data_IF_003895775232
#
_entry.id   IF_003895775232
#
_cell.length_a   1.000
_cell.length_b   1.000
_cell.length_c   1.000
_cell.angle_alpha   90.00
_cell.angle_beta   90.00
_cell.angle_gamma   90.00
#
_symmetry.space_group_name_H-M   'P 1'
#
loop_
_entity.id
_entity.type
_entity.pdbx_description
1 polymer ?
#
# COMPACT_ATOMS: atom_id res chain seq x y z
N UNK A 1 10.42 -3.25 -4.68
CA UNK A 1 9.53 -4.14 -4.02
C UNK A 1 9.71 -5.52 -5.19
N UNK A 2 9.16 -5.35 -6.22
CA UNK A 2 8.89 -6.06 -7.41
C UNK A 2 10.11 -7.22 -7.48
N UNK A 3 11.26 -6.55 -7.85
CA UNK A 3 12.75 -7.07 -8.65
C UNK A 3 13.33 -7.89 -7.14
N UNK A 4 13.46 -7.46 -6.06
CA UNK A 4 13.72 -8.40 -4.73
C UNK A 4 12.92 -9.59 -4.97
N UNK A 5 11.29 -9.48 -4.78
CA UNK A 5 10.45 -10.89 -4.94
C UNK A 5 11.14 -11.52 -6.14
N UNK A 6 11.69 -11.03 -7.30
CA UNK A 6 11.71 -11.96 -8.85
C UNK A 6 12.93 -12.45 -8.36
N UNK A 7 13.98 -12.32 -8.03
CA UNK A 7 15.39 -12.28 -7.57
C UNK A 7 15.38 -13.61 -6.81
N UNK A 8 14.89 -12.87 -5.75
CA UNK A 8 14.18 -14.10 -4.49
C UNK A 8 13.44 -15.22 -4.52
N UNK A 9 12.71 -15.24 -5.60
CA UNK A 9 11.98 -16.51 -6.05
C UNK A 9 12.50 -17.24 -7.07
N UNK A 10 14.14 -16.88 -7.45
CA UNK A 10 14.55 -18.05 -8.11
C UNK A 10 15.54 -18.78 -7.67
N UNK A 11 15.82 -18.29 -6.23
CA UNK A 11 16.68 -19.17 -5.69
C UNK A 11 15.85 -20.35 -4.84
N UNK A 12 16.75 -21.21 -5.39
CA UNK A 12 16.11 -22.99 -5.41
C UNK A 12 16.45 -23.57 -4.19
N UNK A 13 17.17 -23.15 -3.26
CA UNK A 13 17.24 -23.51 -2.07
C UNK A 13 18.34 -22.44 -1.17
N UNK A 14 17.43 -21.67 0.14
CA UNK A 14 16.38 -22.45 0.56
C UNK A 14 14.80 -21.66 -0.01
N UNK A 15 13.98 -22.75 0.08
CA UNK A 15 12.95 -21.81 -1.13
C UNK A 15 12.13 -21.06 -0.24
N UNK A 16 11.46 -19.88 -0.76
CA UNK A 16 11.20 -18.34 -0.03
C UNK A 16 9.65 -18.81 -0.47
N UNK A 17 9.01 -18.71 0.74
CA UNK A 17 7.56 -18.93 0.41
C UNK A 17 6.69 -17.70 1.43
N UNK A 18 7.18 -16.84 1.81
CA UNK A 18 7.17 -15.85 2.60
C UNK A 18 8.01 -14.77 2.41
N UNK A 19 7.11 -13.21 2.01
CA UNK A 19 8.24 -12.37 1.72
C UNK A 19 7.83 -10.99 2.71
N UNK A 20 9.12 -10.35 3.52
CA UNK A 20 8.55 -9.25 4.18
C UNK A 20 9.32 -8.06 3.17
N UNK A 21 8.36 -7.13 3.12
CA UNK A 21 8.41 -6.16 2.43
C UNK A 21 8.35 -4.76 3.27
N UNK A 22 9.34 -3.78 3.65
CA UNK A 22 10.39 -3.55 5.13
C UNK A 22 10.67 -2.46 4.85
N UNK A 23 10.57 -1.10 5.00
CA UNK A 23 11.09 0.07 5.19
C UNK A 23 12.21 0.04 6.11
N UNK A 24 13.51 0.34 5.66
CA UNK A 24 14.65 0.06 6.14
C UNK A 24 14.53 1.48 7.57
N UNK A 25 13.49 2.66 7.68
CA UNK A 25 13.75 3.21 9.05
C UNK A 25 12.76 2.29 9.82
N UNK A 26 12.13 1.74 9.99
CA UNK A 26 11.39 1.17 10.81
C UNK A 26 11.69 0.24 11.27
N UNK A 27 11.92 0.16 12.89
CA UNK A 27 12.17 -0.90 13.70
C UNK A 27 10.90 -1.47 14.85
N UNK A 28 10.98 -2.86 14.63
CA UNK A 28 9.70 -3.47 15.70
C UNK A 28 10.20 -3.13 16.90
N UNK A 29 9.18 -2.35 18.16
CA UNK A 29 9.49 -2.03 19.69
C UNK A 29 8.86 -3.30 20.37
N UNK A 30 8.65 -4.86 19.96
CA UNK A 30 8.18 -5.54 20.51
C UNK A 30 8.49 -7.03 19.59
N UNK A 31 8.99 -7.91 20.37
CA UNK A 31 9.35 -8.96 19.35
C UNK A 31 8.52 -10.27 19.46
N UNK A 32 7.26 -10.20 20.23
CA UNK A 32 6.29 -10.33 19.97
C UNK A 32 5.52 -10.22 18.53
N UNK A 33 6.20 -9.49 17.55
CA UNK A 33 5.47 -8.56 16.48
C UNK A 33 6.37 -9.87 15.64
N UNK A 34 5.50 -10.95 15.53
CA UNK A 34 6.26 -12.59 15.13
C UNK A 34 6.95 -12.17 13.48
N UNK A 35 7.46 -12.35 13.04
CA UNK A 35 7.74 -11.68 11.32
C UNK A 35 7.54 -13.28 10.30
N UNK A 36 6.18 -13.18 9.95
CA UNK A 36 5.64 -14.81 9.67
C UNK A 36 4.63 -14.18 8.42
N UNK A 37 4.41 -14.98 7.82
CA UNK A 37 2.86 -14.46 6.84
C UNK A 37 1.80 -15.49 6.93
N UNK A 38 0.92 -15.25 7.33
CA UNK A 38 -0.43 -15.68 7.22
C UNK A 38 -0.92 -16.46 6.20
N UNK A 39 -1.72 -17.82 6.19
CA UNK A 39 -2.03 -18.29 4.85
C UNK A 39 -3.44 -17.89 4.54
N UNK A 40 -4.05 -17.04 5.35
CA UNK A 40 -5.60 -16.53 4.90
C UNK A 40 -5.27 -15.06 4.19
N UNK A 41 -4.08 -14.31 4.92
CA UNK A 41 -3.93 -12.85 3.86
C UNK A 41 -2.93 -12.75 4.68
N UNK A 42 -2.50 -11.76 3.83
CA UNK A 42 -1.86 -10.42 4.12
C UNK A 42 -1.65 -9.90 5.27
N UNK A 43 0.08 -9.70 5.70
CA UNK A 43 -0.23 -9.17 7.57
C UNK A 43 0.61 -7.81 7.12
N UNK A 44 -0.26 -7.29 7.73
CA UNK A 44 0.37 -5.74 7.85
C UNK A 44 1.15 -5.52 9.54
N UNK A 45 1.90 -5.72 9.40
CA UNK A 45 3.04 -5.67 11.20
C UNK A 45 3.36 -4.55 11.34
N UNK A 46 3.12 -3.71 11.01
CA UNK A 46 3.09 -1.64 11.53
C UNK A 46 2.26 -1.01 11.38
N UNK A 47 1.10 -1.44 12.31
CA UNK A 47 -0.27 -1.23 12.38
C UNK A 47 -0.27 0.50 12.96
N UNK A 48 1.07 0.67 13.79
CA UNK A 48 1.26 1.84 14.85
C UNK A 48 2.58 2.38 14.97
N UNK A 49 2.63 3.14 13.92
CA UNK A 49 4.37 4.26 13.77
C UNK A 49 4.08 5.38 14.98
N UNK A 50 5.33 5.06 15.38
CA UNK A 50 5.71 6.40 16.64
C UNK A 50 5.02 7.77 15.49
N UNK A 51 6.10 8.17 14.73
CA UNK A 51 5.72 9.45 13.97
C UNK A 51 4.00 9.70 13.53
N UNK A 52 3.15 8.57 13.45
CA UNK A 52 1.71 8.76 13.57
C UNK A 52 1.20 8.90 14.69
N UNK A 53 1.82 8.39 16.06
CA UNK A 53 0.93 8.72 17.17
C UNK A 53 1.07 6.98 17.80
N UNK A 54 1.48 6.32 16.85
CA UNK A 54 0.67 5.10 17.40
C UNK A 54 -0.44 4.56 17.15
N UNK A 55 -1.01 5.56 16.17
CA UNK A 55 -2.68 5.20 15.63
C UNK A 55 -2.64 4.89 13.85
N UNK A 56 -3.00 3.78 13.76
CA UNK A 56 -3.48 3.85 12.38
C UNK A 56 -3.95 5.15 11.60
N UNK A 57 -3.41 5.62 10.36
CA UNK A 57 -4.26 6.58 9.76
C UNK A 57 -5.58 6.40 9.49
N UNK A 58 -5.59 5.08 8.40
CA UNK A 58 -6.83 4.67 8.12
C UNK A 58 -6.82 3.14 7.32
N UNK A 59 -8.27 2.67 7.72
CA UNK A 59 -8.22 1.43 7.56
C UNK A 59 -7.58 0.48 6.16
N UNK A 60 -7.09 1.26 4.91
CA UNK A 60 -6.08 0.00 4.18
C UNK A 60 -4.59 1.41 3.77
N UNK A 61 -4.40 1.31 5.36
CA UNK A 61 -2.99 1.59 5.07
C UNK A 61 -2.95 0.60 5.65
N UNK A 62 -1.41 0.16 4.70
CA UNK A 62 -0.44 -1.18 4.58
C UNK A 62 0.83 -1.13 4.38
N UNK A 63 1.41 0.39 4.17
CA UNK A 63 3.06 0.76 4.12
C UNK A 63 3.60 0.21 5.35
N UNK A 64 5.03 0.57 5.14
CA UNK A 64 6.03 0.67 6.81
C UNK A 64 6.22 -1.19 6.70
N UNK A 65 5.35 -1.94 6.62
CA UNK A 65 5.62 -3.63 7.07
C UNK A 65 4.91 -4.41 6.54
N UNK A 66 4.63 -4.65 5.57
CA UNK A 66 3.93 -6.00 4.72
C UNK A 66 4.79 -7.44 4.80
N UNK A 67 4.29 -8.36 5.47
CA UNK A 67 4.09 -9.99 4.83
C UNK A 67 3.41 -10.11 4.18
N UNK A 68 3.86 -11.10 2.70
CA UNK A 68 2.83 -11.75 1.84
C UNK A 68 3.17 -12.79 1.22
N UNK A 69 2.60 -13.85 1.60
CA UNK A 69 2.72 -15.41 0.88
C UNK A 69 3.39 -14.87 -0.33
N UNK A 70 4.10 -16.05 -1.23
CA UNK A 70 4.23 -16.04 -2.33
C UNK A 70 3.02 -16.18 -3.61
N UNK A 71 2.28 -16.77 -2.96
CA UNK A 71 0.94 -17.21 -4.11
C UNK A 71 0.29 -15.38 -3.80
N UNK A 72 -0.09 -15.10 -2.63
CA UNK A 72 -0.93 -13.68 -2.49
C UNK A 72 -0.23 -12.91 -3.37
N UNK A 73 1.01 -12.67 -3.14
CA UNK A 73 1.82 -11.88 -4.15
C UNK A 73 1.72 -11.91 -5.85
N UNK A 74 1.85 -13.06 -6.14
CA UNK A 74 1.68 -13.31 -7.29
C UNK A 74 -0.03 -13.34 -7.71
N UNK A 75 -1.09 -13.63 -6.60
CA UNK A 75 -2.59 -13.47 -7.24
C UNK A 75 -2.69 -11.60 -7.48
N UNK A 76 -1.70 -11.27 -6.34
CA UNK A 76 -2.05 -9.43 -6.73
C UNK A 76 -1.26 -9.13 -8.19
N UNK A 77 -0.62 -9.72 -8.90
CA UNK A 77 0.24 -9.20 -9.59
C UNK A 77 1.38 -8.43 -9.18
N UNK A 78 2.07 -8.02 -8.04
CA UNK A 78 3.12 -7.35 -7.37
C UNK A 78 2.21 -6.36 -7.34
N UNK A 79 3.66 -5.13 -7.13
CA UNK A 79 3.34 -3.59 -6.61
C UNK A 79 2.72 -2.91 -8.45
N UNK A 80 2.39 -2.29 -8.40
CA UNK A 80 2.55 -1.29 -9.54
C UNK A 80 3.73 -0.86 -9.70
N UNK A 81 4.42 -1.23 -11.01
CA UNK A 81 5.84 -0.08 -11.84
C UNK A 81 5.13 1.07 -12.26
N UNK A 82 4.49 1.96 -11.97
CA UNK A 82 3.48 2.99 -12.12
C UNK A 82 3.79 4.65 -11.50
N UNK A 83 3.90 3.75 -9.94
CA UNK A 83 4.84 4.80 -9.21
C UNK A 83 6.03 5.61 -8.95
N UNK A 84 6.22 6.81 -9.51
CA UNK A 84 7.43 7.44 -9.41
C UNK A 84 7.67 8.16 -8.31
N UNK A 85 8.63 8.95 -7.02
CA UNK A 85 8.46 8.78 -6.25
C UNK A 85 7.18 8.68 -4.88
N UNK A 86 7.42 9.13 -3.79
CA UNK A 86 6.39 8.93 -2.76
C UNK A 86 4.64 9.42 -2.95
N UNK A 87 3.80 8.30 -2.55
CA UNK A 87 2.77 8.03 -2.57
C UNK A 87 1.65 7.34 -3.71
N UNK A 88 0.91 6.56 -2.35
CA UNK A 88 -0.31 5.54 -3.66
C UNK A 88 0.21 4.27 -3.55
N UNK A 89 1.35 4.28 -3.95
CA UNK A 89 1.59 2.41 -4.13
C UNK A 89 1.48 1.37 -3.07
N UNK A 90 1.41 2.01 -1.63
CA UNK A 90 0.79 0.74 -0.76
C UNK A 90 -1.05 0.90 -0.63
N UNK A 91 -1.79 2.05 -1.00
CA UNK A 91 -3.22 1.99 -1.16
C UNK A 91 -3.35 0.97 -3.02
N UNK A 92 -2.85 1.05 -3.57
CA UNK A 92 -2.88 0.45 -4.65
C UNK A 92 -2.47 -1.37 -4.54
N UNK A 93 -1.53 -1.36 -3.87
CA UNK A 93 -1.32 -3.05 -3.43
C UNK A 93 -2.18 -3.05 -2.35
N UNK A 94 -2.69 -2.88 -1.47
CA UNK A 94 -3.70 -2.89 -1.15
C UNK A 94 -5.20 -3.47 -1.97
N UNK A 95 -5.82 -2.37 -2.59
CA UNK A 95 -6.63 -2.74 -3.75
C UNK A 95 -6.11 -3.58 -4.42
N UNK A 96 -5.21 -4.27 -4.64
CA UNK A 96 -4.85 -5.52 -5.78
C UNK A 96 -5.17 -6.58 -4.70
N UNK A 97 -4.84 -6.56 -3.62
CA UNK A 97 -4.89 -7.78 -2.37
C UNK A 97 -6.01 -8.00 -2.59
N UNK A 98 -7.41 -6.63 -2.07
CA UNK A 98 -8.85 -7.10 -1.82
C UNK A 98 -9.24 -7.67 -3.11
N UNK A 99 -8.88 -7.11 -3.99
CA UNK A 99 -9.31 -7.52 -5.70
C UNK A 99 -9.19 -9.13 -5.81
N UNK A 100 -8.11 -9.66 -4.91
CA UNK A 100 -7.72 -11.04 -5.15
C UNK A 100 -7.70 -11.75 -4.28
N UNK A 101 -9.23 -11.39 -3.32
CA UNK A 101 -9.99 -11.96 -2.67
C UNK A 101 -9.55 -11.65 -0.98
N UNK A 102 -8.40 -11.14 -0.66
CA UNK A 102 -8.17 -11.44 0.29
C UNK A 102 -8.22 -9.76 1.74
N UNK A 103 -7.80 -10.44 2.82
CA UNK A 103 -8.27 -9.57 3.91
C UNK A 103 -7.00 -9.34 4.82
N UNK A 104 -6.68 -7.96 5.33
CA UNK A 104 -5.50 -8.20 5.49
C UNK A 104 -5.36 -7.82 7.09
N UNK A 105 -4.97 -8.85 7.54
CA UNK A 105 -4.54 -9.33 9.16
C UNK A 105 -3.87 -8.01 10.57
N UNK A 106 -3.38 -7.57 10.96
CA UNK A 106 -3.02 -6.57 11.66
C UNK A 106 -2.61 -7.53 13.19
N UNK A 107 -1.43 -7.43 13.96
CA UNK A 107 -1.10 -7.13 14.94
C UNK A 107 -1.74 -6.40 16.23
N UNK A 108 -2.28 -6.63 17.70
CA UNK A 108 -2.91 -5.41 18.65
C UNK A 108 -1.63 -3.95 18.46
N UNK A 109 -2.80 -3.52 18.70
CA UNK A 109 -1.49 -1.91 18.79
C UNK A 109 -0.19 -2.16 19.73
N UNK A 110 -0.79 -2.63 20.74
CA UNK A 110 0.19 -3.32 21.76
C UNK A 110 1.77 -3.71 21.55
N UNK A 111 1.53 -4.89 20.18
CA UNK A 111 2.64 -5.52 19.94
C UNK A 111 2.95 -5.15 18.31
N UNK A 112 2.31 -4.47 17.34
CA UNK A 112 2.33 -3.93 16.26
C UNK A 112 3.22 -2.65 16.39
N UNK A 113 3.95 -1.93 17.63
CA UNK A 113 4.75 -1.02 17.59
C UNK A 113 5.31 -0.99 16.56
N UNK A 114 6.06 0.07 16.16
CA UNK A 114 7.22 0.91 15.38
C UNK A 114 8.19 1.85 15.64
N UNK A 115 8.70 2.35 15.86
CA UNK A 115 9.52 3.33 15.78
C UNK A 115 10.40 4.04 14.42
N UNK A 116 10.28 4.65 14.23
CA UNK A 116 10.81 5.01 12.77
C UNK A 116 12.11 6.11 13.08
N UNK A 117 13.52 5.62 12.28
CA UNK A 117 14.51 6.24 12.35
C UNK A 117 14.29 7.88 11.72
N UNK A 118 14.68 8.45 12.24
CA UNK A 118 14.40 10.20 12.18
C UNK A 118 15.00 10.44 10.69
N UNK A 119 14.38 11.26 9.61
CA UNK A 119 15.21 11.18 8.34
C UNK A 119 14.22 12.30 7.41
N UNK A 120 14.53 13.32 6.60
CA UNK A 120 13.97 14.04 5.88
C UNK A 120 12.55 13.25 5.25
N UNK A 121 11.38 13.97 5.25
CA UNK A 121 10.31 13.12 4.51
C UNK A 121 10.25 13.57 3.04
N UNK A 122 9.85 13.31 2.42
CA UNK A 122 9.41 13.11 0.79
C UNK A 122 8.56 14.11 0.72
N UNK A 123 8.13 14.85 -0.17
CA UNK A 123 7.56 15.37 -0.69
C UNK A 123 6.76 14.59 -1.36
N UNK A 124 5.20 14.35 -1.34
CA UNK A 124 3.97 13.44 -2.53
C UNK A 124 4.86 14.60 -3.83
N UNK A 125 4.65 13.07 -4.77
CA UNK A 125 4.85 13.81 -6.40
C UNK A 125 3.93 14.20 -6.57
N UNK A 126 4.23 15.34 -7.46
CA UNK A 126 3.16 16.56 -7.88
C UNK A 126 2.25 16.18 -9.28
N UNK A 127 2.47 15.52 -9.49
CA UNK A 127 1.82 14.57 -10.93
C UNK A 127 1.11 13.03 -10.32
N UNK A 128 0.99 12.96 -8.98
CA UNK A 128 0.18 11.85 -9.02
C UNK A 128 -0.85 12.37 -8.94
N UNK A 129 -1.14 12.45 -10.57
CA UNK A 129 -2.85 12.93 -10.78
C UNK A 129 -3.72 12.34 -10.07
N UNK A 130 -4.65 13.18 -9.99
CA UNK A 130 -5.86 12.46 -8.50
C UNK A 130 -6.62 11.39 -9.20
N UNK A 131 -6.12 10.15 -8.99
CA UNK A 131 -6.77 9.02 -10.12
C UNK A 131 -7.61 8.32 -8.54
N UNK A 132 -8.58 9.24 -9.23
CA UNK A 132 -10.15 8.66 -8.28
C UNK A 132 -10.78 7.46 -9.11
N UNK A 133 -10.57 6.41 -8.40
CA UNK A 133 -10.94 5.25 -8.65
C UNK A 133 -12.82 4.77 -9.01
N UNK A 134 -13.01 5.59 -9.92
CA UNK A 134 -14.74 4.91 -10.36
C UNK A 134 -14.83 3.68 -11.23
N UNK A 135 -15.27 2.57 -10.86
CA UNK A 135 -15.76 1.71 -11.49
C UNK A 135 -14.58 0.97 -12.49
N UNK A 136 -13.48 0.75 -11.51
CA UNK A 136 -12.39 -0.10 -12.28
C UNK A 136 -11.29 0.25 -13.36
N UNK A 137 -11.64 1.87 -13.14
CA UNK A 137 -10.74 2.20 -14.74
C UNK A 137 -10.28 3.28 -14.30
N UNK A 138 -8.53 3.44 -14.01
CA UNK A 138 -7.92 4.86 -13.98
C UNK A 138 -8.13 6.11 -14.65
N UNK A 139 -9.23 7.02 -14.35
CA UNK A 139 -9.36 8.08 -15.37
C UNK A 139 -8.59 9.62 -14.79
N UNK A 140 -7.86 9.62 -15.38
CA UNK A 140 -6.96 10.84 -15.39
C UNK A 140 -8.15 12.02 -15.32
N UNK A 141 -8.13 12.96 -13.97
CA UNK A 141 -8.47 14.24 -14.31
C UNK A 141 -7.80 15.35 -14.51
N UNK A 142 -7.74 15.85 -15.64
CA UNK A 142 -6.65 16.94 -15.92
C UNK A 142 -8.00 18.09 -15.55
N UNK A 143 -7.49 19.15 -14.67
CA UNK A 143 -8.05 20.04 -14.12
C UNK A 143 -8.67 20.93 -14.62
N UNK A 144 -8.07 21.25 -16.19
CA UNK A 144 -8.96 21.75 -17.60
C UNK A 144 -10.10 21.36 -18.07
N UNK A 145 -10.71 20.33 -17.76
CA UNK A 145 -12.18 20.15 -17.67
C UNK A 145 -13.32 20.44 -16.52
N UNK A 146 -13.12 20.86 -15.42
CA UNK A 146 -13.92 21.34 -14.90
C UNK A 146 -14.79 23.03 -14.71
N UNK A 147 -13.85 23.36 -15.86
CA UNK A 147 -14.12 24.71 -16.08
C UNK A 147 -15.46 24.71 -17.18
N UNK A 148 -15.91 23.55 -18.06
CA UNK A 148 -16.16 23.64 -18.79
C UNK A 148 -18.04 23.34 -18.92
N UNK A 149 -18.33 22.58 -17.51
CA UNK A 149 -19.58 21.89 -16.93
C UNK A 149 -20.40 23.03 -15.96
N UNK A 150 -19.79 24.19 -16.31
CA UNK A 150 -20.58 25.67 -16.24
C UNK A 150 -21.40 26.20 -16.69
N UNK A 151 -21.24 25.54 -18.07
CA UNK A 151 -22.60 26.48 -18.71
C UNK A 151 -23.56 26.00 -19.89
N UNK A 152 -23.47 25.00 -19.54
CA UNK A 152 -25.25 24.38 -19.83
C UNK A 152 -26.47 23.94 -19.34
N UNK A 153 -26.55 24.30 -18.54
CA UNK A 153 -27.83 24.66 -17.83
C UNK A 153 -28.31 25.51 -16.95
N UNK A 154 -28.73 26.47 -18.43
CA UNK A 154 -29.32 27.46 -18.05
C UNK A 154 -30.21 27.92 -19.60
N UNK A 155 -31.55 27.28 -20.18
CA UNK A 155 -32.46 27.71 -21.20
C UNK A 155 -32.82 26.59 -21.83
N UNK A 156 -34.35 25.85 -21.11
CA UNK A 156 -35.87 25.58 -21.78
C UNK A 156 -36.98 25.50 -20.10
N UNK A 157 -37.19 26.12 -19.94
CA UNK A 157 -38.63 26.63 -19.78
C UNK A 157 -39.77 27.32 -20.43
N UNK A 158 -40.95 26.36 -20.78
CA UNK A 158 -41.79 27.61 -21.44
C UNK A 158 -41.92 28.58 -20.80
#
# INVERSE_FOLDING_TARGET
>A
MNVAFNHASKISAPVFNCFMFHDVDLIPENDYNVYECDQHGPRHLAPAVDELRYFLMYNDLIGGVLAVTKDQFMKANGWSNLYWGWGFEDDDMNHRLRHAGYRVSRPPNSIGRYKMIRHEKQVPASNSSSYTFAGGVLISLSWTVISFLHLVVHRFRI
#
